data_IF_735973311058
#
_entry.id   IF_735973311058
#
_cell.length_a   1.000
_cell.length_b   1.000
_cell.length_c   1.000
_cell.angle_alpha   90.00
_cell.angle_beta   90.00
_cell.angle_gamma   90.00
#
_symmetry.space_group_name_H-M   'P 1'
#
loop_
_entity.id
_entity.type
_entity.pdbx_description
1 polymer ?
#
# COMPACT_ATOMS: atom_id res chain seq x y z
N UNK A 1 4.69 74.23 40.29
CA UNK A 1 3.18 73.45 40.65
C UNK A 1 2.75 73.18 39.13
N UNK A 2 2.19 72.38 39.08
CA UNK A 2 1.96 72.04 37.79
C UNK A 2 2.63 71.46 36.63
N UNK A 3 3.04 70.24 36.60
CA UNK A 3 3.47 69.69 35.31
C UNK A 3 2.52 69.55 34.01
N UNK A 4 2.69 69.88 33.18
CA UNK A 4 1.98 69.98 32.06
C UNK A 4 2.69 68.07 30.89
N UNK A 5 1.99 67.39 31.10
CA UNK A 5 2.34 66.29 30.51
C UNK A 5 1.65 65.73 29.26
N UNK A 6 2.08 66.39 28.38
CA UNK A 6 1.96 65.96 26.72
C UNK A 6 1.53 64.40 26.53
N UNK A 7 0.27 64.28 26.39
CA UNK A 7 -0.09 62.72 25.80
C UNK A 7 0.15 63.06 24.71
N UNK A 8 1.00 61.69 23.63
CA UNK A 8 1.53 61.73 22.59
C UNK A 8 0.04 60.60 22.11
N UNK A 9 -0.99 61.10 21.04
CA UNK A 9 -1.40 60.09 20.66
C UNK A 9 -1.00 59.81 19.64
N UNK A 10 -0.56 57.83 19.23
CA UNK A 10 0.09 57.39 18.48
C UNK A 10 -1.23 56.77 17.96
N UNK A 11 -1.62 57.73 16.78
CA UNK A 11 -2.45 57.86 15.85
C UNK A 11 -1.10 56.53 14.79
N UNK A 12 -1.41 55.59 14.02
CA UNK A 12 -0.96 54.73 13.01
C UNK A 12 -1.17 53.14 13.62
N UNK A 13 -1.84 52.51 13.22
CA UNK A 13 -1.27 50.37 12.72
C UNK A 13 -2.80 49.74 12.48
N UNK A 14 -3.83 49.93 11.97
CA UNK A 14 -4.95 49.36 12.00
C UNK A 14 -5.51 49.16 10.48
N UNK A 15 -4.75 49.78 8.98
CA UNK A 15 -5.41 49.57 7.40
C UNK A 15 -4.54 48.81 6.86
N UNK A 16 -3.16 47.95 7.20
CA UNK A 16 -2.75 47.25 6.47
C UNK A 16 -2.65 45.72 6.97
N UNK A 17 -3.11 45.25 7.94
CA UNK A 17 -2.86 43.77 8.15
C UNK A 17 -4.41 43.06 7.78
N UNK A 18 -5.20 44.42 6.93
CA UNK A 18 -7.12 43.44 7.17
C UNK A 18 -6.56 42.83 5.82
N UNK A 19 -6.08 43.45 4.23
CA UNK A 19 -6.45 43.42 3.58
C UNK A 19 -5.74 41.82 2.81
N UNK A 20 -4.26 41.94 3.38
CA UNK A 20 -3.23 40.62 3.22
C UNK A 20 -4.07 39.17 3.82
N UNK A 21 -4.70 39.10 4.71
CA UNK A 21 -5.63 38.43 5.47
C UNK A 21 -6.82 37.97 5.12
N UNK A 22 -7.61 38.71 4.30
CA UNK A 22 -8.67 38.80 3.67
C UNK A 22 -8.11 38.18 2.32
N UNK A 23 -7.12 38.75 1.58
CA UNK A 23 -6.88 37.81 0.68
C UNK A 23 -6.49 36.12 0.85
N UNK A 24 -5.47 36.10 1.99
CA UNK A 24 -5.65 34.68 1.97
C UNK A 24 -6.50 33.63 2.26
N UNK A 25 -8.00 34.20 3.18
CA UNK A 25 -8.94 33.59 3.69
C UNK A 25 -9.68 33.68 2.55
N UNK A 26 -9.79 34.54 1.68
CA UNK A 26 -10.84 33.87 0.39
C UNK A 26 -10.28 33.19 -0.36
N UNK A 27 -8.54 33.50 -0.41
CA UNK A 27 -7.84 31.95 -1.35
C UNK A 27 -7.65 31.04 -0.63
N UNK A 28 -7.64 30.73 0.46
CA UNK A 28 -7.99 29.47 1.65
C UNK A 28 -9.33 28.84 1.01
N UNK A 29 -10.42 29.48 1.15
CA UNK A 29 -11.93 28.99 1.06
C UNK A 29 -12.26 28.69 -0.30
N UNK A 30 -11.38 29.02 -1.46
CA UNK A 30 -11.39 28.78 -2.78
C UNK A 30 -10.40 27.39 -2.90
N UNK A 31 -9.34 27.80 -2.82
CA UNK A 31 -8.41 26.22 -2.65
C UNK A 31 -9.72 25.32 -1.81
N UNK A 32 -10.28 25.52 -1.02
CA UNK A 32 -10.88 24.42 0.03
C UNK A 32 -11.85 24.06 -0.96
N UNK A 33 -13.21 24.99 -1.76
CA UNK A 33 -13.90 24.59 -2.15
C UNK A 33 -13.68 24.07 -3.43
N UNK A 34 -12.81 24.10 -4.08
CA UNK A 34 -11.93 23.17 -5.41
C UNK A 34 -11.25 22.45 -4.80
N UNK A 35 -10.34 21.63 -3.64
CA UNK A 35 -9.96 20.80 -2.78
C UNK A 35 -11.84 19.39 -2.69
N UNK A 36 -12.35 20.20 -2.23
CA UNK A 36 -13.62 19.52 -1.75
C UNK A 36 -14.56 18.81 -3.00
N UNK A 37 -14.19 19.51 -4.51
CA UNK A 37 -14.70 18.98 -5.64
C UNK A 37 -13.74 17.67 -5.87
N UNK A 38 -12.17 17.79 -5.76
CA UNK A 38 -11.24 16.38 -5.66
C UNK A 38 -11.67 15.27 -5.53
N UNK A 39 -12.27 14.29 -6.00
CA UNK A 39 -12.90 13.32 -5.45
C UNK A 39 -11.68 11.88 -6.09
N UNK A 40 -10.47 11.47 -5.63
CA UNK A 40 -9.83 10.83 -5.92
C UNK A 40 -10.08 9.14 -5.28
N UNK A 41 -10.31 8.09 -6.06
CA UNK A 41 -10.14 6.55 -5.91
C UNK A 41 -9.04 6.11 -5.14
N UNK A 42 -8.57 6.26 -3.94
CA UNK A 42 -7.63 5.84 -3.15
C UNK A 42 -7.60 4.11 -3.23
N UNK A 43 -8.48 3.37 -3.27
CA UNK A 43 -8.72 1.97 -3.08
C UNK A 43 -9.70 1.47 -3.86
N UNK A 44 -9.35 0.28 -4.37
CA UNK A 44 -10.85 -0.29 -5.44
C UNK A 44 -10.37 -1.99 -4.58
N UNK A 45 -11.99 -2.49 -4.12
CA UNK A 45 -11.81 -3.57 -4.02
C UNK A 45 -12.59 -4.94 -4.92
N UNK A 46 -11.77 -6.17 -4.94
CA UNK A 46 -12.42 -7.19 -6.19
C UNK A 46 -11.78 -8.45 -5.87
N UNK A 47 -12.20 -9.50 -6.14
CA UNK A 47 -11.64 -10.80 -6.14
C UNK A 47 -11.78 -11.42 -7.66
N UNK A 48 -10.67 -12.14 -8.64
CA UNK A 48 -10.77 -13.25 -9.18
C UNK A 48 -10.73 -14.29 -9.15
N UNK A 49 -11.38 -15.33 -9.51
CA UNK A 49 -11.16 -16.67 -9.58
C UNK A 49 -9.72 -16.93 -10.56
N UNK A 50 -9.06 -18.17 -9.33
CA UNK A 50 -8.01 -18.45 -10.04
C UNK A 50 -7.78 -19.82 -11.40
N UNK A 51 -7.17 -20.50 -11.79
CA UNK A 51 -7.21 -21.19 -12.64
C UNK A 51 -7.40 -22.55 -11.74
N UNK A 52 -8.27 -23.51 -12.11
CA UNK A 52 -8.36 -24.83 -11.78
C UNK A 52 -7.52 -25.61 -11.67
N UNK A 53 -6.34 -25.31 -12.49
CA UNK A 53 -5.13 -26.08 -12.44
C UNK A 53 -4.14 -25.52 -11.78
N UNK A 54 -4.43 -24.61 -10.85
CA UNK A 54 -3.88 -23.63 -9.73
C UNK A 54 -2.85 -22.98 -10.32
N UNK A 55 -1.66 -22.32 -9.39
CA UNK A 55 -0.66 -21.58 -9.36
C UNK A 55 0.79 -22.37 -9.35
N UNK A 56 1.93 -21.75 -9.90
CA UNK A 56 3.51 -22.24 -9.54
C UNK A 56 3.72 -21.40 -8.92
N UNK A 57 4.90 -21.29 -7.88
CA UNK A 57 5.66 -20.57 -7.48
C UNK A 57 6.54 -21.75 -7.71
N UNK A 58 7.87 -20.47 -8.50
CA UNK A 58 9.65 -21.24 -8.75
C UNK A 58 10.20 -20.21 -7.54
N UNK A 59 10.91 -20.92 -6.97
CA UNK A 59 11.97 -20.18 -5.83
C UNK A 59 12.99 -21.20 -5.84
N UNK A 60 14.25 -20.54 -5.61
CA UNK A 60 15.66 -20.73 -4.97
C UNK A 60 15.64 -20.70 -3.02
N UNK A 61 15.81 -21.98 -3.06
CA UNK A 61 16.05 -22.19 -1.49
C UNK A 61 17.73 -22.21 -1.64
N UNK A 62 18.11 -21.93 -0.99
CA UNK A 62 19.96 -22.14 -0.21
C UNK A 62 19.67 -22.90 1.37
N UNK A 63 20.61 -24.35 1.28
CA UNK A 63 20.64 -25.02 2.50
C UNK A 63 22.01 -25.31 2.52
N UNK A 64 22.28 -25.43 3.39
CA UNK A 64 24.23 -25.88 3.62
C UNK A 64 25.20 -25.31 2.35
N UNK A 65 25.09 -23.92 2.23
CA UNK A 65 25.38 -23.15 1.06
C UNK A 65 25.18 -23.95 -0.53
N UNK A 66 24.43 -24.38 -1.00
CA UNK A 66 23.86 -25.19 -1.88
C UNK A 66 22.59 -24.19 -2.33
N UNK A 67 22.29 -23.75 -3.07
CA UNK A 67 21.20 -23.56 -4.07
C UNK A 67 20.55 -24.33 -4.75
N UNK A 68 19.12 -24.66 -4.20
CA UNK A 68 18.60 -25.98 -5.15
C UNK A 68 16.87 -24.88 -5.20
N UNK A 69 16.83 -25.46 -6.98
CA UNK A 69 15.91 -24.87 -7.40
C UNK A 69 14.41 -25.99 -6.89
N UNK A 70 13.20 -24.60 -6.65
CA UNK A 70 12.35 -25.64 -5.81
C UNK A 70 10.61 -25.25 -6.57
N UNK A 71 9.74 -25.58 -7.06
CA UNK A 71 8.30 -25.55 -7.28
C UNK A 71 7.89 -25.73 -6.17
N UNK A 72 6.58 -24.82 -6.07
CA UNK A 72 5.40 -25.53 -4.91
C UNK A 72 3.96 -25.03 -6.20
N UNK A 73 2.44 -25.53 -6.20
CA UNK A 73 1.72 -26.15 -6.69
C UNK A 73 0.95 -25.23 -5.52
N UNK A 74 0.36 -24.29 -5.89
CA UNK A 74 -0.85 -23.35 -4.92
C UNK A 74 -2.40 -23.84 -6.05
N UNK A 75 -2.72 -24.30 -4.76
CA UNK A 75 -3.13 -24.69 -3.66
C UNK A 75 -2.14 -25.83 -3.08
N UNK A 76 -1.27 -25.89 -2.46
CA UNK A 76 -0.86 -26.75 -1.54
C UNK A 76 -1.99 -28.09 -1.14
N UNK A 77 -1.65 -29.71 -2.23
CA UNK A 77 -2.96 -30.27 -1.98
C UNK A 77 -2.46 -30.62 -0.64
N UNK A 78 -3.74 -31.57 -0.03
CA UNK A 78 -3.72 -31.91 1.51
C UNK A 78 -2.87 -33.37 1.65
N UNK A 79 -2.18 -33.27 2.66
CA UNK A 79 -0.63 -34.41 2.78
C UNK A 79 0.81 -34.05 2.07
N UNK A 80 0.90 -32.31 1.92
CA UNK A 80 1.90 -31.85 0.89
C UNK A 80 2.61 -30.82 1.99
N UNK A 81 2.02 -30.67 3.06
CA UNK A 81 2.55 -29.31 3.94
C UNK A 81 3.62 -30.02 4.26
N UNK A 82 4.63 -30.61 3.97
CA UNK A 82 5.89 -30.41 3.98
C UNK A 82 6.57 -29.81 2.98
N UNK A 83 5.77 -29.31 1.60
CA UNK A 83 6.11 -28.71 0.72
C UNK A 83 6.45 -26.87 0.85
N UNK A 84 5.44 -26.67 1.42
CA UNK A 84 4.71 -25.52 2.34
C UNK A 84 5.61 -25.07 3.02
N UNK A 85 6.45 -25.91 4.19
CA UNK A 85 7.70 -25.88 5.45
C UNK A 85 8.79 -25.45 4.35
N UNK A 86 8.37 -25.99 3.39
CA UNK A 86 10.10 -25.95 2.52
C UNK A 86 10.21 -25.04 1.84
N UNK A 87 8.87 -24.06 1.67
CA UNK A 87 8.99 -22.42 1.13
C UNK A 87 8.92 -21.67 2.26
N UNK A 88 8.50 -22.19 3.62
CA UNK A 88 8.91 -21.37 5.06
C UNK A 88 10.42 -21.16 5.47
N UNK A 89 10.79 -22.32 4.86
CA UNK A 89 12.82 -22.44 5.26
C UNK A 89 13.48 -21.46 3.96
N UNK A 90 12.78 -20.67 3.19
CA UNK A 90 13.63 -20.35 2.08
C UNK A 90 12.91 -18.67 2.18
N UNK A 91 11.86 -18.50 3.18
CA UNK A 91 11.71 -17.39 3.13
C UNK A 91 12.65 -16.35 4.49
N UNK A 92 12.76 -15.29 4.29
CA UNK A 92 13.10 -14.34 5.52
C UNK A 92 12.21 -12.94 6.16
N UNK A 93 11.94 -13.09 7.19
CA UNK A 93 11.36 -11.69 7.72
C UNK A 93 11.05 -10.79 7.11
N UNK A 94 9.83 -10.32 7.06
CA UNK A 94 9.75 -9.26 6.11
C UNK A 94 9.44 -8.01 6.95
N UNK A 95 10.19 -7.12 6.86
CA UNK A 95 10.38 -5.54 7.35
C UNK A 95 9.32 -4.77 6.20
N UNK A 96 8.94 -3.49 6.47
CA UNK A 96 8.17 -2.29 5.88
C UNK A 96 8.69 -0.99 5.95
N UNK A 97 8.90 -0.40 4.89
CA UNK A 97 9.47 1.14 5.09
C UNK A 97 8.48 1.86 5.71
N UNK A 98 9.44 2.42 6.75
CA UNK A 98 9.05 3.76 7.91
C UNK A 98 9.96 5.20 7.39
N UNK A 99 10.07 5.84 6.66
CA UNK A 99 10.54 6.91 6.52
C UNK A 99 11.72 6.31 5.19
N UNK A 100 12.89 6.41 6.03
CA UNK A 100 14.21 5.79 4.98
C UNK A 100 14.79 4.78 5.99
N UNK A 101 13.92 3.66 6.82
CA UNK A 101 14.49 2.62 7.33
C UNK A 101 13.53 1.46 7.45
N UNK A 102 13.88 0.20 6.66
CA UNK A 102 13.14 -0.62 7.34
C UNK A 102 13.02 -1.35 8.73
N UNK A 103 11.86 -1.36 9.38
CA UNK A 103 11.01 -1.58 10.01
C UNK A 103 10.29 -3.21 10.41
N UNK A 104 11.32 -3.57 11.59
CA UNK A 104 9.73 -5.18 11.60
C UNK A 104 9.52 -5.30 13.31
N UNK A 105 8.29 -4.92 12.67
CA UNK A 105 7.08 -5.00 13.64
C UNK A 105 6.04 -5.80 13.58
N UNK A 106 6.19 -6.83 14.62
CA UNK A 106 5.45 -8.03 14.62
C UNK A 106 3.43 -7.74 14.96
N UNK A 107 3.89 -6.38 15.61
CA UNK A 107 2.04 -5.91 16.07
C UNK A 107 1.71 -5.44 14.50
N UNK A 108 2.01 -4.97 13.86
CA UNK A 108 1.69 -4.19 12.73
C UNK A 108 1.49 -5.22 11.50
N UNK A 109 2.74 -6.50 11.28
CA UNK A 109 2.81 -6.67 10.36
C UNK A 109 3.14 -8.77 11.07
N UNK A 110 2.33 -9.61 10.77
CA UNK A 110 3.48 -11.30 10.80
C UNK A 110 3.39 -11.77 9.34
N UNK A 111 4.33 -11.18 8.87
CA UNK A 111 4.52 -11.81 7.28
C UNK A 111 6.08 -12.58 7.05
N UNK A 112 6.21 -13.11 6.03
CA UNK A 112 7.70 -13.43 5.76
C UNK A 112 7.78 -13.09 4.11
N UNK A 113 8.94 -12.77 4.04
CA UNK A 113 9.53 -12.38 2.52
C UNK A 113 9.96 -13.39 1.75
N UNK A 114 9.29 -13.81 0.44
CA UNK A 114 10.53 -14.87 -0.10
C UNK A 114 11.83 -13.54 -0.92
N UNK A 115 13.13 -14.23 -0.68
CA UNK A 115 14.06 -13.69 -1.46
C UNK A 115 13.75 -13.49 -2.96
N UNK A 116 14.65 -12.89 -3.91
CA UNK A 116 15.00 -12.02 -5.00
C UNK A 116 14.51 -13.11 -5.98
N UNK A 117 14.91 -14.30 -5.79
CA UNK A 117 14.59 -15.64 -6.76
C UNK A 117 13.64 -16.15 -6.79
N UNK A 118 12.58 -15.95 -7.28
CA UNK A 118 11.26 -16.38 -7.65
C UNK A 118 10.55 -15.71 -8.63
N UNK A 119 10.02 -16.71 -8.99
CA UNK A 119 8.96 -16.10 -10.45
C UNK A 119 7.64 -17.04 -9.94
N UNK A 120 6.27 -16.97 -10.73
CA UNK A 120 5.47 -17.28 -10.38
C UNK A 120 4.14 -17.29 -12.13
N UNK A 121 3.63 -18.52 -11.99
CA UNK A 121 2.38 -18.81 -13.46
C UNK A 121 1.24 -17.70 -13.18
N UNK A 122 0.98 -16.63 -12.02
CA UNK A 122 0.15 -16.04 -11.81
C UNK A 122 0.68 -14.05 -12.79
N UNK A 123 0.01 -14.05 -13.86
CA UNK A 123 -0.07 -12.95 -14.46
C UNK A 123 -1.32 -12.09 -14.26
N UNK A 124 -1.32 -10.71 -13.22
CA UNK A 124 -2.16 -10.19 -13.68
C UNK A 124 -2.98 -9.55 -15.10
N UNK A 125 -1.79 -9.40 -15.90
CA UNK A 125 -2.30 -9.43 -17.09
C UNK A 125 -3.44 -10.33 -18.06
N UNK A 126 -3.51 -11.31 -17.83
CA UNK A 126 -4.31 -12.72 -17.90
C UNK A 126 -5.75 -12.10 -17.02
N UNK A 127 -5.44 -11.50 -16.47
CA UNK A 127 -6.99 -11.03 -15.23
C UNK A 127 -7.59 -10.06 -15.75
N UNK A 128 -9.29 -9.58 -15.46
CA UNK A 128 -9.60 -7.89 -15.80
C UNK A 128 -8.87 -6.95 -14.76
N UNK A 129 -8.33 -7.23 -13.69
CA UNK A 129 -7.37 -6.31 -12.58
C UNK A 129 -7.18 -5.44 -13.92
N UNK A 130 -6.40 -5.40 -14.93
CA UNK A 130 -5.76 -4.08 -15.04
C UNK A 130 -6.18 -2.93 -15.64
N UNK A 131 -7.38 -3.70 -16.53
CA UNK A 131 -8.44 -2.86 -16.91
C UNK A 131 -9.38 -1.95 -15.81
N UNK A 132 -10.03 -3.12 -14.69
CA UNK A 132 -10.55 -2.21 -13.87
C UNK A 132 -9.88 -0.96 -13.32
N UNK A 133 -8.45 -1.32 -12.87
CA UNK A 133 -7.27 -0.14 -12.12
C UNK A 133 -7.42 0.78 -12.95
N UNK A 134 -7.52 0.92 -14.34
CA UNK A 134 -7.29 1.83 -15.25
C UNK A 134 -8.52 2.46 -15.27
N UNK A 135 -9.85 1.83 -15.44
CA UNK A 135 -11.07 2.58 -15.67
C UNK A 135 -11.42 3.08 -14.17
N UNK A 136 -10.80 2.97 -12.98
CA UNK A 136 -11.50 3.76 -11.57
C UNK A 136 -10.09 4.09 -11.16
N UNK A 137 -8.85 4.07 -10.97
CA UNK A 137 -8.12 4.53 -10.46
C UNK A 137 -7.41 5.51 -11.23
N UNK A 138 -7.22 5.56 -12.63
CA UNK A 138 -6.36 5.70 -13.55
C UNK A 138 -6.74 5.83 -14.84
N UNK A 139 -7.90 7.15 -14.73
CA UNK A 139 -8.97 6.84 -16.44
C UNK A 139 -8.40 7.14 -17.76
N UNK A 140 -7.16 8.51 -17.06
CA UNK A 140 -6.42 9.41 -18.22
C UNK A 140 -5.09 8.16 -18.59
N UNK A 141 -4.67 7.44 -18.05
CA UNK A 141 -3.52 6.70 -18.30
C UNK A 141 -3.18 6.23 -19.70
N UNK A 142 -2.67 5.84 -20.58
CA UNK A 142 -2.73 5.47 -21.40
C UNK A 142 -2.62 3.96 -21.72
N UNK A 143 -2.58 3.43 -20.66
CA UNK A 143 -2.07 1.88 -20.09
C UNK A 143 -1.36 1.83 -19.17
N UNK A 144 -1.98 0.70 -17.97
CA UNK A 144 -1.26 0.18 -16.95
C UNK A 144 -0.53 -1.27 -17.03
N UNK A 145 0.63 -1.30 -16.61
CA UNK A 145 1.50 -2.89 -16.90
C UNK A 145 1.68 -2.79 -14.95
N UNK A 146 1.76 -4.14 -14.81
CA UNK A 146 1.97 -4.77 -13.36
C UNK A 146 3.22 -4.79 -13.37
N UNK A 147 3.93 -5.16 -12.43
CA UNK A 147 5.19 -5.52 -12.37
C UNK A 147 5.35 -6.46 -10.68
N UNK A 148 5.95 -7.93 -10.94
CA UNK A 148 5.57 -8.24 -9.27
C UNK A 148 7.20 -7.92 -8.47
N UNK A 149 6.53 -7.33 -8.08
CA UNK A 149 8.09 -6.57 -6.71
C UNK A 149 8.25 -7.26 -5.81
N UNK A 150 7.31 -7.75 -4.94
CA UNK A 150 7.48 -8.32 -3.36
C UNK A 150 6.57 -9.43 -3.25
N UNK A 151 7.03 -10.65 -2.97
CA UNK A 151 5.98 -11.50 -2.60
C UNK A 151 6.14 -12.01 -1.14
N UNK A 152 4.83 -11.63 -0.49
CA UNK A 152 4.82 -11.70 1.42
C UNK A 152 4.02 -12.86 1.01
N UNK A 153 4.29 -13.94 2.46
CA UNK A 153 3.41 -14.99 2.70
C UNK A 153 3.32 -14.55 3.94
N UNK A 154 1.62 -14.70 4.36
CA UNK A 154 1.16 -14.28 5.45
C UNK A 154 0.83 -15.42 6.23
N UNK A 155 0.84 -15.62 7.55
CA UNK A 155 0.20 -16.76 8.20
C UNK A 155 -1.14 -15.92 8.56
N UNK A 156 -1.62 -16.62 8.48
CA UNK A 156 -3.02 -16.79 9.51
C UNK A 156 -3.21 -16.73 10.44
N UNK A 157 -3.41 -15.91 11.39
CA UNK A 157 -3.68 -16.59 13.25
C UNK A 157 -5.17 -16.87 13.06
N UNK A 158 -5.36 -18.02 13.19
CA UNK A 158 -6.47 -18.80 13.59
C UNK A 158 -7.65 -18.16 14.14
N UNK A 159 -8.49 -16.87 14.00
CA UNK A 159 -9.38 -16.25 14.39
C UNK A 159 -10.39 -15.70 13.24
N UNK A 160 -11.07 -17.18 13.22
CA UNK A 160 -12.25 -17.24 12.40
C UNK A 160 -12.29 -16.71 10.59
N UNK A 161 -12.17 -17.28 9.87
CA UNK A 161 -13.04 -17.57 8.21
C UNK A 161 -14.26 -17.75 8.67
N UNK A 162 -15.12 -16.65 8.44
CA UNK A 162 -16.82 -16.78 7.53
C UNK A 162 -16.33 -17.27 6.61
N UNK A 163 -16.24 -18.71 5.87
CA UNK A 163 -16.74 -18.57 4.24
C UNK A 163 -17.89 -18.81 4.17
N UNK A 164 -18.28 -17.48 3.60
CA UNK A 164 -19.83 -17.37 3.03
C UNK A 164 -19.76 -17.92 2.00
N UNK A 165 -20.18 -19.29 1.65
CA UNK A 165 -20.58 -19.80 0.36
C UNK A 165 -22.01 -19.20 0.10
N UNK A 166 -22.12 -18.44 -1.03
CA UNK A 166 -23.17 -18.20 -2.18
C UNK A 166 -22.75 -18.37 -3.15
N UNK A 167 -24.08 -19.42 -3.60
CA UNK A 167 -24.42 -19.87 -4.57
C UNK A 167 -25.22 -19.39 -5.57
#
# INVERSE_FOLDING_TARGET
MAAHRAQAQAAGGEGQTKLVDLCSGALLKKIGANADKLTATFCYGGAVDIPLDGLKLFYMQTKNDQNQAKILDIPVQRGREEDFLDLLSACEVATFGRRKEDVLDPSYRKALKLGKDYSCTFNLSEYSILSEVQRVMAPDALGIRAELHKLNVYRQDSSTILVRNQG
#
